data_IF_381828764449
#
_entry.id   IF_381828764449
#
_cell.length_a   1.000
_cell.length_b   1.000
_cell.length_c   1.000
_cell.angle_alpha   90.00
_cell.angle_beta   90.00
_cell.angle_gamma   90.00
#
_symmetry.space_group_name_H-M   'P 1'
#
loop_
_entity.id
_entity.type
_entity.pdbx_description
1 polymer ?
#
# COMPACT_ATOMS: atom_id res chain seq x y z
N UNK A 1 17.19 4.91 9.75
CA UNK A 1 17.93 5.19 11.02
C UNK A 1 19.64 4.69 10.84
N UNK A 2 19.46 3.21 10.09
CA UNK A 2 21.50 3.07 10.36
C UNK A 2 22.58 4.02 9.17
N UNK A 3 21.86 4.77 8.60
CA UNK A 3 22.69 5.42 7.67
C UNK A 3 24.32 5.80 7.64
N UNK A 4 24.90 5.47 7.03
CA UNK A 4 26.35 5.57 6.77
C UNK A 4 26.98 6.84 7.08
N UNK A 5 26.64 8.17 7.26
CA UNK A 5 27.36 9.14 7.56
C UNK A 5 26.63 10.13 8.70
N UNK A 6 24.98 9.79 8.84
CA UNK A 6 24.85 11.03 9.85
C UNK A 6 23.71 9.91 10.75
N UNK A 7 23.94 8.58 10.80
CA UNK A 7 22.60 7.67 11.15
C UNK A 7 22.78 7.89 12.36
N UNK A 8 21.82 7.30 13.16
CA UNK A 8 21.63 6.67 14.80
C UNK A 8 22.55 5.74 14.93
N UNK A 9 22.89 4.86 14.23
CA UNK A 9 24.21 3.59 13.82
C UNK A 9 25.34 4.23 14.36
N UNK A 10 26.07 5.10 13.29
CA UNK A 10 26.80 6.00 13.07
C UNK A 10 27.40 6.62 14.28
N UNK A 11 25.98 7.33 15.14
CA UNK A 11 26.12 8.31 16.15
C UNK A 11 26.88 7.07 17.65
N UNK A 12 25.89 6.04 17.45
CA UNK A 12 26.01 4.94 18.68
C UNK A 12 27.04 4.54 18.66
N UNK A 13 27.97 4.01 17.35
CA UNK A 13 29.34 3.68 17.32
C UNK A 13 30.22 4.80 18.02
N UNK A 14 30.39 6.21 17.82
CA UNK A 14 31.17 7.30 18.12
C UNK A 14 30.83 7.02 19.80
N UNK A 15 29.99 6.58 20.57
CA UNK A 15 29.82 6.54 22.10
C UNK A 15 29.92 4.93 22.53
N UNK A 16 29.83 3.90 21.69
CA UNK A 16 30.12 2.54 21.92
C UNK A 16 30.99 1.53 20.82
N UNK A 17 32.19 1.85 20.61
CA UNK A 17 33.18 1.48 19.34
C UNK A 17 32.44 0.16 19.08
N UNK A 18 32.15 -0.80 19.86
CA UNK A 18 31.93 -2.39 20.09
C UNK A 18 31.27 -2.64 19.49
N UNK A 19 30.20 -1.47 19.57
CA UNK A 19 28.99 -2.08 19.11
C UNK A 19 28.53 -2.12 17.52
N UNK A 20 27.95 -3.64 17.56
CA UNK A 20 27.42 -4.32 16.05
C UNK A 20 26.14 -3.62 15.94
N UNK A 21 26.20 -3.26 14.34
CA UNK A 21 25.03 -2.99 13.84
C UNK A 21 24.61 -3.67 12.60
N UNK A 22 23.07 -4.25 13.58
CA UNK A 22 22.67 -4.81 12.45
C UNK A 22 21.45 -4.44 11.50
N UNK A 23 21.21 -4.77 10.49
CA UNK A 23 19.39 -4.28 10.13
C UNK A 23 19.28 -5.29 9.90
N UNK A 24 17.78 -5.70 10.30
CA UNK A 24 16.82 -6.15 10.14
C UNK A 24 16.76 -6.61 8.80
N UNK A 25 16.09 -8.17 8.52
CA UNK A 25 16.29 -8.78 7.27
C UNK A 25 14.99 -7.75 6.35
N UNK A 26 13.70 -7.26 7.32
CA UNK A 26 12.66 -6.72 6.79
C UNK A 26 12.79 -5.10 5.98
N UNK A 27 13.55 -4.46 6.97
CA UNK A 27 14.42 -3.18 6.75
C UNK A 27 15.48 -3.21 5.09
N UNK A 28 16.04 -4.40 5.12
CA UNK A 28 16.94 -4.90 3.85
C UNK A 28 16.37 -4.88 2.71
N UNK A 29 15.03 -5.22 3.25
CA UNK A 29 14.11 -6.12 1.62
C UNK A 29 13.26 -4.77 1.34
N UNK A 30 12.71 -3.88 2.68
CA UNK A 30 12.21 -2.42 2.12
C UNK A 30 13.43 -1.80 0.80
N UNK A 31 14.69 -1.57 1.68
CA UNK A 31 15.71 -0.82 1.07
C UNK A 31 15.46 -1.43 -0.92
N UNK A 32 15.93 -2.46 -0.64
CA UNK A 32 16.24 -3.07 -2.42
C UNK A 32 15.01 -2.56 -2.73
N UNK A 33 13.74 -3.28 -2.67
CA UNK A 33 12.48 -2.69 -3.04
C UNK A 33 12.36 -1.39 -3.22
N UNK A 34 12.81 -0.14 -2.32
CA UNK A 34 12.20 0.76 -2.82
C UNK A 34 14.00 1.30 -4.03
N UNK A 35 14.62 0.96 -3.90
CA UNK A 35 15.71 1.01 -4.80
C UNK A 35 15.27 0.63 -6.43
N UNK A 36 14.92 -0.06 -6.20
CA UNK A 36 14.08 -1.11 -7.52
C UNK A 36 12.94 0.23 -8.29
N UNK A 37 12.58 0.54 -7.16
CA UNK A 37 11.29 1.92 -7.49
C UNK A 37 11.94 2.65 -8.38
N UNK A 38 12.83 3.63 -7.54
CA UNK A 38 13.28 4.34 -8.17
C UNK A 38 13.94 4.54 -9.76
N UNK A 39 14.60 3.13 -10.20
CA UNK A 39 15.19 2.97 -12.03
C UNK A 39 13.85 1.99 -12.44
N UNK A 40 13.09 1.60 -11.68
CA UNK A 40 11.62 0.97 -12.61
C UNK A 40 10.23 2.25 -12.61
N UNK A 41 10.53 3.15 -13.08
CA UNK A 41 9.23 4.33 -13.38
C UNK A 41 7.80 3.60 -13.54
N UNK A 42 7.88 2.82 -14.57
CA UNK A 42 6.40 1.81 -15.21
C UNK A 42 5.83 1.97 -13.64
N UNK A 43 6.29 1.47 -12.68
CA UNK A 43 5.10 0.99 -11.15
C UNK A 43 4.61 2.42 -11.02
N UNK A 44 4.93 3.53 -10.87
CA UNK A 44 4.53 5.08 -10.78
C UNK A 44 2.98 5.10 -10.93
N UNK A 45 2.82 4.57 -11.84
CA UNK A 45 0.99 5.00 -12.21
C UNK A 45 0.64 3.67 -11.69
N UNK A 46 1.08 3.18 -11.39
CA UNK A 46 0.42 1.99 -10.53
C UNK A 46 0.61 2.43 -9.13
N UNK A 47 1.26 2.82 -8.31
CA UNK A 47 1.15 2.79 -6.97
C UNK A 47 0.18 4.35 -7.03
N UNK A 48 0.27 5.27 -8.26
CA UNK A 48 -1.27 6.33 -8.00
C UNK A 48 -2.52 5.86 -8.40
N UNK A 49 -2.61 4.95 -8.98
CA UNK A 49 -3.51 4.01 -8.96
C UNK A 49 -4.19 3.41 -7.66
N UNK A 50 -3.37 2.97 -7.15
CA UNK A 50 -3.69 1.60 -5.60
C UNK A 50 -3.83 3.33 -4.63
N UNK A 51 -3.06 4.38 -4.59
CA UNK A 51 -3.32 5.19 -3.57
C UNK A 51 -4.63 5.91 -4.18
N UNK A 52 -5.02 5.95 -5.02
CA UNK A 52 -6.45 7.03 -5.42
C UNK A 52 -7.41 5.39 -4.93
N UNK A 53 -7.53 4.60 -5.21
CA UNK A 53 -8.29 3.06 -4.64
C UNK A 53 -8.45 3.29 -2.70
N UNK A 54 -7.41 3.54 -2.35
CA UNK A 54 -7.27 3.54 -0.99
C UNK A 54 -7.87 5.17 -0.20
N UNK A 55 -7.48 6.38 -0.97
CA UNK A 55 -7.91 7.36 -0.25
C UNK A 55 -9.84 6.84 -0.89
N UNK A 56 -10.10 6.97 -2.23
CA UNK A 56 -11.40 6.45 -2.20
C UNK A 56 -12.50 5.73 -1.16
N UNK A 57 -11.76 4.31 -0.83
CA UNK A 57 -12.37 3.25 0.08
C UNK A 57 -12.40 3.97 1.78
N UNK A 58 -11.28 4.85 2.05
CA UNK A 58 -10.84 4.78 3.40
C UNK A 58 -11.27 6.00 3.58
N UNK A 59 -11.44 7.49 2.77
CA UNK A 59 -11.84 8.95 2.99
C UNK A 59 -13.57 8.92 2.91
N UNK A 60 -13.69 7.84 2.57
CA UNK A 60 -15.46 8.10 2.08
C UNK A 60 -16.30 6.82 2.61
N UNK A 61 -16.85 6.57 3.88
CA UNK A 61 -17.37 5.84 4.41
C UNK A 61 -18.52 5.66 3.52
N UNK A 62 -19.23 6.08 2.43
CA UNK A 62 -20.12 6.03 1.80
C UNK A 62 -19.95 4.99 0.62
N UNK A 63 -18.52 5.45 0.16
CA UNK A 63 -18.33 4.38 -0.97
C UNK A 63 -17.51 3.38 -0.63
N UNK A 64 -17.30 3.17 1.03
CA UNK A 64 -17.19 1.79 1.22
C UNK A 64 -17.89 1.25 1.45
N UNK A 65 -19.42 1.69 1.97
CA UNK A 65 -20.60 0.88 2.00
C UNK A 65 -20.76 0.54 1.47
N UNK A 66 -21.31 1.74 -0.17
CA UNK A 66 -21.61 0.85 -1.44
C UNK A 66 -20.96 -0.13 -1.96
N UNK A 67 -19.60 -0.29 -1.72
CA UNK A 67 -18.66 -1.31 -2.13
C UNK A 67 -19.18 -2.68 -1.25
N UNK A 68 -19.33 -2.42 -0.09
CA UNK A 68 -19.67 -3.39 0.37
C UNK A 68 -21.04 -3.91 0.70
N UNK A 69 -22.18 -3.30 0.86
CA UNK A 69 -23.30 -3.61 0.49
C UNK A 69 -23.67 -4.11 -1.16
N UNK A 70 -23.87 -3.33 -1.98
CA UNK A 70 -24.80 -3.05 -3.09
C UNK A 70 -23.54 -4.12 -3.99
N UNK A 71 -22.00 -4.26 -4.20
CA UNK A 71 -21.12 -5.08 -5.09
C UNK A 71 -20.79 -6.23 -4.13
N UNK A 72 -20.02 -6.37 -3.32
CA UNK A 72 -19.72 -7.51 -2.63
C UNK A 72 -20.46 -8.34 -2.02
N UNK A 73 -21.50 -8.28 -1.64
CA UNK A 73 -22.60 -8.68 -1.21
C UNK A 73 -23.33 -10.22 -2.13
N UNK A 74 -23.68 -9.12 -2.76
CA UNK A 74 -24.41 -9.28 -4.33
C UNK A 74 -23.90 -10.61 -4.81
N UNK A 75 -21.98 -10.35 -5.29
CA UNK A 75 -21.01 -11.37 -5.24
C UNK A 75 -20.74 -12.35 -4.50
N UNK A 76 -21.34 -12.57 -3.50
CA UNK A 76 -20.82 -13.27 -2.07
C UNK A 76 -19.04 -13.07 -2.15
N UNK A 77 -18.81 -12.15 -2.14
CA UNK A 77 -17.37 -11.72 -2.12
C UNK A 77 -16.95 -10.86 -0.55
N UNK A 78 -15.94 -11.86 0.23
CA UNK A 78 -15.40 -11.03 1.48
C UNK A 78 -14.35 -10.10 0.84
N UNK A 79 -14.81 -9.24 1.39
CA UNK A 79 -13.71 -7.35 1.12
C UNK A 79 -12.64 -8.19 2.07
N UNK A 80 -11.64 -7.69 1.37
CA UNK A 80 -10.06 -7.44 2.16
C UNK A 80 -9.70 -5.85 2.53
N UNK A 81 -8.93 -5.34 3.14
CA UNK A 81 -8.73 -3.90 3.15
C UNK A 81 -7.74 -3.53 2.33
N UNK A 82 -8.14 -2.53 1.51
CA UNK A 82 -7.35 -2.12 0.76
C UNK A 82 -6.08 -0.75 1.82
N UNK A 83 -4.68 -1.05 1.64
CA UNK A 83 -3.64 -0.25 2.38
C UNK A 83 -3.67 0.78 1.42
N UNK A 84 -2.26 1.58 2.12
CA UNK A 84 -1.32 2.33 1.42
C UNK A 84 -0.25 1.24 1.02
N UNK A 85 0.68 1.25 0.14
CA UNK A 85 1.56 0.66 -0.91
C UNK A 85 2.76 1.31 -0.69
N UNK A 86 3.90 0.68 -0.30
CA UNK A 86 5.63 1.62 -0.57
C UNK A 86 4.98 2.89 0.65
N UNK A 87 4.95 2.85 1.52
CA UNK A 87 4.60 3.27 3.00
C UNK A 87 6.34 2.73 3.74
N UNK A 88 6.80 3.97 4.56
CA UNK A 88 7.63 3.32 5.68
C UNK A 88 7.41 2.27 6.39
N UNK A 89 6.59 1.18 6.38
CA UNK A 89 6.46 0.25 7.09
C UNK A 89 5.94 -0.91 6.30
N UNK A 90 6.87 -1.96 5.62
CA UNK A 90 7.23 -3.23 5.50
C UNK A 90 6.42 -3.69 4.10
N UNK A 91 7.41 -3.84 3.28
CA UNK A 91 7.11 -4.72 1.70
C UNK A 91 5.67 -5.42 1.88
N UNK A 92 5.84 -6.49 2.98
CA UNK A 92 4.79 -7.44 3.21
C UNK A 92 3.27 -6.82 2.82
N UNK A 93 3.71 -5.66 4.20
CA UNK A 93 2.23 -4.40 3.84
C UNK A 93 1.34 -4.11 2.44
N UNK A 94 2.73 -3.52 1.62
CA UNK A 94 2.27 -3.16 0.39
C UNK A 94 1.76 -4.56 -0.27
N UNK A 95 2.60 -5.93 -0.45
CA UNK A 95 2.01 -7.40 -0.80
C UNK A 95 0.64 -7.16 -0.39
N UNK A 96 0.08 -7.16 1.00
CA UNK A 96 -1.24 -7.55 1.26
C UNK A 96 -2.18 -6.33 0.69
N UNK A 97 -1.62 -5.58 0.20
CA UNK A 97 -2.99 -4.52 -0.29
C UNK A 97 -2.76 -5.06 -1.89
N UNK A 98 -1.83 -5.41 -2.53
CA UNK A 98 -1.57 -5.74 -3.96
C UNK A 98 -2.84 -6.80 -4.04
N UNK A 99 -2.80 -7.86 -3.02
CA UNK A 99 -3.48 -9.04 -2.86
C UNK A 99 -4.90 -8.28 -2.48
N UNK A 100 -5.10 -7.70 -1.59
CA UNK A 100 -6.15 -7.39 -1.82
C UNK A 100 -6.88 -6.28 -2.38
N UNK A 101 -6.66 -5.96 -3.47
CA UNK A 101 -7.09 -5.03 -4.86
C UNK A 101 -7.49 -6.27 -5.63
N UNK A 102 -6.11 -7.29 -5.72
CA UNK A 102 -6.40 -8.09 -6.80
C UNK A 102 -7.77 -9.36 -6.16
N UNK A 103 -7.58 -9.28 -5.00
CA UNK A 103 -8.84 -10.20 -4.75
C UNK A 103 -10.39 -9.65 -4.84
N UNK A 104 -10.32 -8.13 -4.61
CA UNK A 104 -11.71 -7.34 -4.47
C UNK A 104 -11.92 -6.98 -6.05
N UNK A 105 -11.21 -7.44 -6.96
CA UNK A 105 -10.98 -6.70 -8.67
C UNK A 105 -12.59 -6.83 -8.94
N UNK A 106 -13.31 -8.13 -8.65
CA UNK A 106 -15.28 -8.30 -9.34
C UNK A 106 -15.91 -7.06 -8.70
N UNK A 107 -15.73 -6.80 -7.49
CA UNK A 107 -16.43 -5.82 -6.63
C UNK A 107 -16.34 -4.57 -7.09
N UNK A 108 -14.75 -4.62 -7.38
CA UNK A 108 -14.26 -2.97 -7.46
C UNK A 108 -14.67 -2.63 -8.70
N UNK A 109 -14.91 -3.33 -9.50
CA UNK A 109 -15.28 -3.56 -11.22
C UNK A 109 -16.94 -3.21 -11.09
N UNK A 110 -17.64 -3.81 -10.37
CA UNK A 110 -18.87 -3.77 -10.47
C UNK A 110 -19.20 -2.34 -9.83
N UNK A 111 -18.50 -1.57 -8.43
CA UNK A 111 -18.86 -0.65 -7.99
C UNK A 111 -18.09 0.67 -9.23
N UNK A 112 -17.38 0.39 -9.86
CA UNK A 112 -16.94 1.61 -11.07
C UNK A 112 -18.25 1.90 -11.73
N UNK A 113 -18.15 0.23 -12.65
CA UNK A 113 -19.33 0.11 -13.73
C UNK A 113 -20.97 0.85 -12.71
N UNK A 114 -21.47 0.69 -11.56
CA UNK A 114 -22.37 1.79 -11.61
C UNK A 114 -22.54 2.59 -11.48
N UNK A 115 -20.93 3.47 -10.42
CA UNK A 115 -20.96 4.30 -10.71
C UNK A 115 -20.71 5.45 -11.86
N UNK A 116 -20.16 4.62 -12.77
CA UNK A 116 -20.11 5.30 -14.42
C UNK A 116 -21.19 5.23 -14.93
N UNK A 117 -22.31 4.48 -14.70
CA UNK A 117 -23.92 4.81 -15.17
C UNK A 117 -24.31 5.45 -14.22
N UNK A 118 -24.48 5.93 -13.21
CA UNK A 118 -24.95 6.89 -12.73
C UNK A 118 -25.10 8.39 -12.80
N UNK A 119 -26.18 8.74 -13.44
CA UNK A 119 -25.98 10.23 -13.99
C UNK A 119 -26.57 11.42 -12.91
N UNK A 120 -26.82 10.77 -11.54
CA UNK A 120 -26.95 11.36 -10.65
C UNK A 120 -25.47 11.31 -9.37
N UNK A 121 -25.03 11.00 -9.91
CA UNK A 121 -23.54 11.28 -9.05
C UNK A 121 -22.72 12.49 -9.40
N UNK A 122 -22.20 13.09 -8.17
CA UNK A 122 -21.32 14.14 -7.96
C UNK A 122 -20.37 13.70 -8.16
#
# INVERSE_FOLDING_TARGET
MLGRVSGVGVKLQNFYPNIILWHCCNHRLELAVSDTLKEVHRTNHFQSFIEKLYVLYHQWPKNRNELSILCAASLEQKLLNIGKIFTIMWVASSEKTLKAVFNNYTSLFKHFFNASNDSLRE
#
